data_IF_695883987439
#
_entry.id   IF_695883987439
#
_cell.length_a   1.000
_cell.length_b   1.000
_cell.length_c   1.000
_cell.angle_alpha   90.00
_cell.angle_beta   90.00
_cell.angle_gamma   90.00
#
_symmetry.space_group_name_H-M   'P 1'
#
loop_
_entity.id
_entity.type
_entity.pdbx_description
1 polymer ?
#
# COMPACT_ATOMS: atom_id res chain seq x y z
N UNK A 1 22.00 -5.48 3.08
CA UNK A 1 20.56 -6.08 4.06
C UNK A 1 21.22 -6.04 6.01
N UNK A 2 22.63 -5.95 5.67
CA UNK A 2 23.12 -6.27 7.27
C UNK A 2 22.95 -5.00 7.83
N UNK A 3 22.74 -3.50 7.22
CA UNK A 3 22.55 -2.60 7.84
C UNK A 3 20.96 -2.55 8.22
N UNK A 4 19.90 -2.96 6.99
CA UNK A 4 18.39 -2.93 7.92
C UNK A 4 17.98 -4.05 8.62
N UNK A 5 18.80 -5.07 8.56
CA UNK A 5 18.35 -6.49 9.67
C UNK A 5 19.06 -5.58 10.78
N UNK A 6 20.11 -4.95 11.37
CA UNK A 6 20.39 -4.19 12.50
C UNK A 6 19.24 -3.80 12.91
N UNK A 7 18.28 -2.91 12.59
CA UNK A 7 17.12 -2.18 13.34
C UNK A 7 16.41 -3.36 14.33
N UNK A 8 16.93 -4.87 14.12
CA UNK A 8 16.60 -5.53 15.18
C UNK A 8 16.58 -5.47 16.30
N UNK A 9 18.28 -4.78 16.54
CA UNK A 9 18.63 -4.82 17.83
C UNK A 9 18.29 -3.38 18.55
N UNK A 10 17.22 -2.67 18.09
CA UNK A 10 16.50 -1.71 18.56
C UNK A 10 15.15 -1.79 18.89
N UNK A 11 14.88 -2.62 18.30
CA UNK A 11 13.82 -3.10 18.02
C UNK A 11 13.20 -4.97 18.29
N UNK A 12 13.67 -5.50 19.32
CA UNK A 12 13.24 -7.05 19.06
C UNK A 12 12.11 -7.86 18.27
N UNK A 13 11.15 -7.09 18.85
CA UNK A 13 10.04 -7.34 17.96
C UNK A 13 9.92 -7.13 16.27
N UNK A 14 10.82 -6.62 15.89
CA UNK A 14 11.11 -6.23 14.34
C UNK A 14 11.27 -7.61 13.76
N UNK A 15 10.06 -7.69 12.09
CA UNK A 15 10.64 -8.85 11.49
C UNK A 15 10.75 -8.13 10.25
N UNK A 16 11.64 -8.62 10.04
CA UNK A 16 12.38 -8.06 8.27
C UNK A 16 12.10 -9.23 7.22
N UNK A 17 11.10 -9.12 6.01
CA UNK A 17 11.03 -10.00 5.06
C UNK A 17 11.88 -9.35 3.46
N UNK A 18 11.99 -10.06 3.04
CA UNK A 18 12.96 -9.64 1.80
C UNK A 18 11.28 -9.64 0.32
N UNK A 19 11.24 -8.69 -0.21
CA UNK A 19 10.41 -8.81 -1.21
C UNK A 19 11.19 -9.30 -2.53
N UNK A 20 10.73 -9.89 -3.14
CA UNK A 20 11.03 -10.16 -4.89
C UNK A 20 9.42 -9.82 -5.78
N UNK A 21 9.96 -9.05 -6.87
CA UNK A 21 8.94 -8.80 -8.09
C UNK A 21 9.39 -7.20 -7.62
N UNK A 22 7.59 -6.87 -8.30
CA UNK A 22 7.64 -5.33 -8.40
C UNK A 22 7.71 -5.01 -9.91
N UNK A 23 6.70 -3.72 -9.97
CA UNK A 23 6.26 -3.26 -11.85
C UNK A 23 8.15 -3.31 -12.47
N UNK A 24 8.84 -2.79 -12.18
CA UNK A 24 10.26 -3.10 -12.75
C UNK A 24 10.33 -4.28 -13.55
N UNK A 25 10.13 -5.31 -12.58
CA UNK A 25 10.82 -6.88 -12.64
C UNK A 25 9.74 -7.77 -14.02
N UNK A 26 8.65 -7.01 -14.19
CA UNK A 26 7.93 -7.85 -15.17
C UNK A 26 7.23 -9.02 -14.57
N UNK A 27 6.29 -9.73 -15.59
CA UNK A 27 5.55 -11.16 -15.23
C UNK A 27 6.83 -11.83 -15.77
N UNK A 28 7.32 -11.95 -16.72
CA UNK A 28 8.03 -12.90 -17.65
C UNK A 28 9.12 -14.22 -17.00
N UNK A 29 9.27 -13.73 -15.95
CA UNK A 29 10.67 -14.13 -14.71
C UNK A 29 9.47 -15.51 -13.90
N UNK A 30 8.28 -14.57 -13.81
CA UNK A 30 7.55 -15.41 -13.22
C UNK A 30 7.02 -16.43 -13.54
N UNK A 31 6.48 -16.20 -15.21
CA UNK A 31 5.57 -16.88 -16.05
C UNK A 31 6.38 -18.29 -16.19
N UNK A 32 7.66 -18.26 -16.31
CA UNK A 32 8.84 -18.90 -16.73
C UNK A 32 9.36 -19.77 -15.66
N UNK A 33 9.15 -19.53 -14.28
CA UNK A 33 8.95 -20.21 -12.84
C UNK A 33 7.94 -21.05 -12.55
N UNK A 34 7.04 -20.24 -12.72
CA UNK A 34 6.08 -21.52 -12.71
C UNK A 34 5.33 -22.31 -13.78
N UNK A 35 5.97 -22.19 -14.78
CA UNK A 35 5.60 -23.08 -16.10
C UNK A 35 6.63 -24.98 -15.71
N UNK A 36 7.14 -24.54 -14.87
CA UNK A 36 8.21 -25.84 -14.31
C UNK A 36 8.02 -25.89 -13.22
N UNK A 37 7.43 -27.30 -12.41
CA UNK A 37 7.86 -27.71 -11.27
C UNK A 37 9.22 -27.83 -10.92
N UNK A 38 9.87 -28.17 -11.61
CA UNK A 38 11.35 -28.36 -11.15
C UNK A 38 12.22 -26.81 -11.04
N UNK A 39 11.89 -26.27 -11.67
CA UNK A 39 11.83 -24.75 -11.55
C UNK A 39 11.27 -24.13 -10.01
N UNK A 40 9.70 -24.26 -10.39
CA UNK A 40 9.38 -24.26 -8.58
C UNK A 40 10.03 -24.80 -7.53
N UNK A 41 10.48 -25.94 -7.55
CA UNK A 41 11.08 -26.52 -6.26
C UNK A 41 12.75 -26.25 -6.12
N UNK A 42 13.20 -25.77 -7.57
CA UNK A 42 14.37 -25.26 -7.35
C UNK A 42 14.91 -23.76 -6.70
N UNK A 43 13.41 -22.93 -6.94
CA UNK A 43 13.72 -21.39 -6.54
C UNK A 43 12.80 -21.39 -4.82
N UNK A 44 12.33 -22.88 -4.51
CA UNK A 44 11.11 -22.88 -3.14
C UNK A 44 12.46 -23.82 -1.97
N UNK A 45 13.19 -25.09 -2.88
CA UNK A 45 14.30 -25.91 -2.15
C UNK A 45 14.01 -27.00 -1.93
N UNK A 46 12.42 -27.61 -2.73
CA UNK A 46 11.79 -28.49 -3.18
C UNK A 46 10.39 -28.84 -2.55
N UNK A 47 9.97 -27.79 -2.24
CA UNK A 47 8.75 -28.06 -2.43
C UNK A 47 7.14 -26.77 -2.37
N UNK A 48 6.52 -26.38 -2.55
CA UNK A 48 5.65 -25.16 -1.80
C UNK A 48 6.58 -24.22 -0.77
N UNK A 49 6.29 -23.00 -1.09
CA UNK A 49 7.27 -21.88 -0.71
C UNK A 49 6.92 -21.97 0.91
N UNK A 50 5.41 -22.55 0.77
CA UNK A 50 4.55 -22.20 2.41
C UNK A 50 5.29 -23.88 3.11
N UNK A 51 5.13 -24.90 2.09
CA UNK A 51 5.56 -25.78 2.72
C UNK A 51 7.10 -26.65 3.07
N UNK A 52 7.69 -25.46 2.31
CA UNK A 52 9.23 -25.33 2.62
C UNK A 52 9.33 -25.06 3.63
N UNK A 53 9.07 -23.88 3.78
CA UNK A 53 9.62 -22.98 5.11
C UNK A 53 8.68 -23.94 6.34
N UNK A 54 7.40 -24.85 6.19
CA UNK A 54 7.12 -25.73 7.72
C UNK A 54 7.91 -26.88 7.86
N UNK A 55 8.64 -27.12 6.41
CA UNK A 55 9.33 -28.52 6.59
C UNK A 55 10.84 -28.11 6.93
N UNK A 56 11.10 -26.87 7.43
CA UNK A 56 12.86 -26.59 7.49
C UNK A 56 13.18 -27.10 8.98
N UNK A 57 14.24 -28.19 8.91
CA UNK A 57 14.99 -28.67 9.68
C UNK A 57 14.59 -27.87 11.47
N UNK A 58 15.35 -26.51 11.24
CA UNK A 58 15.45 -25.80 12.57
C UNK A 58 13.82 -25.06 13.37
N UNK A 59 13.06 -25.50 12.13
CA UNK A 59 11.76 -25.08 12.69
C UNK A 59 11.08 -26.19 13.73
N UNK A 60 11.52 -27.77 12.97
CA UNK A 60 11.60 -29.06 13.99
C UNK A 60 12.05 -28.80 15.20
N UNK A 61 13.45 -27.58 15.59
CA UNK A 61 14.27 -28.00 16.54
C UNK A 61 13.58 -26.42 17.67
N UNK A 62 12.56 -25.87 17.15
CA UNK A 62 11.85 -24.95 17.69
C UNK A 62 12.29 -23.84 17.40
N UNK A 63 12.78 -22.87 15.92
CA UNK A 63 12.93 -21.98 15.41
C UNK A 63 11.82 -21.54 15.24
N UNK A 64 11.38 -20.42 15.42
CA UNK A 64 9.98 -19.69 14.23
C UNK A 64 10.18 -20.14 12.67
N UNK A 65 8.84 -20.45 11.77
CA UNK A 65 8.94 -20.54 10.57
C UNK A 65 9.47 -19.24 10.24
N UNK A 66 9.94 -18.97 8.56
CA UNK A 66 9.53 -18.22 7.92
C UNK A 66 8.44 -17.35 7.58
N UNK A 67 8.24 -15.79 7.52
CA UNK A 67 7.00 -15.78 7.10
C UNK A 67 6.92 -15.98 5.56
N UNK A 68 5.31 -16.16 4.90
CA UNK A 68 5.28 -15.80 3.22
C UNK A 68 4.03 -15.11 3.25
N UNK A 69 4.18 -13.66 2.88
CA UNK A 69 3.73 -12.72 2.23
C UNK A 69 3.43 -12.54 1.08
N UNK A 70 2.25 -12.08 0.47
CA UNK A 70 1.75 -11.37 -0.79
C UNK A 70 1.79 -10.38 -1.05
N UNK A 71 2.20 -9.51 -1.83
CA UNK A 71 1.42 -8.11 -2.36
C UNK A 71 0.75 -8.39 -3.69
N UNK A 72 -0.47 -7.72 -3.25
CA UNK A 72 -1.37 -8.16 -4.55
C UNK A 72 -2.16 -6.77 -5.34
N UNK A 73 -2.31 -7.04 -6.38
CA UNK A 73 -3.22 -5.79 -7.32
C UNK A 73 -4.18 -5.74 -7.14
N UNK A 74 -4.84 -4.47 -7.04
CA UNK A 74 -6.29 -4.21 -7.16
C UNK A 74 -7.09 -3.30 -8.09
N UNK A 75 -7.42 -4.87 -8.77
CA UNK A 75 -8.77 -4.60 -9.93
C UNK A 75 -9.51 -5.22 -9.86
N UNK A 76 -10.78 -5.42 -9.74
CA UNK A 76 -11.77 -6.26 -9.90
C UNK A 76 -11.61 -7.54 -10.74
N UNK A 77 -11.31 -6.92 -11.75
CA UNK A 77 -11.15 -7.89 -13.04
C UNK A 77 -9.40 -9.29 -12.59
N UNK A 78 -8.53 -8.84 -11.98
CA UNK A 78 -7.16 -9.53 -11.33
C UNK A 78 -8.20 -10.46 -9.84
N UNK A 79 -8.86 -9.93 -9.53
CA UNK A 79 -9.36 -10.72 -8.34
C UNK A 79 -10.37 -11.68 -8.66
N UNK A 80 -11.14 -11.38 -9.81
CA UNK A 80 -12.33 -12.61 -10.18
C UNK A 80 -11.61 -13.62 -11.38
N UNK A 81 -10.36 -13.28 -11.92
CA UNK A 81 -9.65 -13.80 -13.08
C UNK A 81 -8.27 -14.22 -13.05
N UNK A 82 -7.48 -13.87 -12.16
CA UNK A 82 -6.07 -13.86 -12.21
C UNK A 82 -5.76 -15.02 -10.53
N UNK A 83 -6.46 -14.77 -9.39
CA UNK A 83 -6.18 -14.76 -7.88
C UNK A 83 -7.11 -16.13 -7.53
N UNK A 84 -6.81 -17.41 -7.20
CA UNK A 84 -7.43 -17.85 -6.57
C UNK A 84 -7.57 -17.37 -5.13
N UNK A 85 -8.36 -16.54 -4.70
CA UNK A 85 -8.14 -15.60 -3.45
C UNK A 85 -8.14 -16.86 -2.26
N UNK A 86 -8.95 -18.16 -2.19
CA UNK A 86 -8.77 -18.79 -0.54
C UNK A 86 -7.51 -19.58 -0.59
N UNK A 87 -7.59 -20.01 -1.97
CA UNK A 87 -5.64 -20.47 -2.35
C UNK A 87 -4.37 -19.39 -1.43
N UNK A 88 -4.48 -18.05 -2.57
CA UNK A 88 -3.41 -17.00 -1.56
C UNK A 88 -3.55 -17.00 -0.28
N UNK A 89 -5.11 -16.85 0.57
CA UNK A 89 -5.65 -17.12 2.08
C UNK A 89 -4.82 -17.80 2.88
N UNK A 90 -5.29 -19.33 2.28
CA UNK A 90 -4.71 -20.37 3.19
C UNK A 90 -3.39 -20.52 2.82
N UNK A 91 -2.17 -20.65 2.17
CA UNK A 91 -0.45 -20.29 2.26
C UNK A 91 -0.41 -19.20 2.50
N UNK A 92 -0.57 -17.52 2.45
CA UNK A 92 -0.18 -16.77 3.51
C UNK A 92 -0.42 -16.13 4.58
N UNK A 93 1.12 -15.94 5.00
CA UNK A 93 0.22 -15.16 6.89
C UNK A 93 -0.19 -14.27 6.48
N UNK A 94 -0.03 -13.18 5.55
CA UNK A 94 -0.59 -11.66 5.57
C UNK A 94 -0.16 -11.26 4.17
N UNK A 95 -1.65 -11.18 3.82
CA UNK A 95 -1.76 -10.14 2.62
C UNK A 95 -1.52 -8.91 2.01
N UNK A 96 -0.93 -8.35 1.63
CA UNK A 96 -1.19 -6.77 1.38
C UNK A 96 -1.37 -6.42 0.12
N UNK A 97 -2.59 -5.82 0.75
CA UNK A 97 -3.73 -5.45 -0.64
C UNK A 97 -3.23 -3.75 -0.59
N UNK A 98 -2.88 -3.65 -2.02
CA UNK A 98 -2.02 -2.75 -2.85
C UNK A 98 -3.32 -1.79 -3.42
N UNK A 99 -3.74 -1.09 -1.99
CA UNK A 99 -5.34 -0.47 -2.39
C UNK A 99 -5.00 1.36 -2.34
N UNK A 100 -4.01 1.74 -3.56
CA UNK A 100 -4.11 2.76 -4.23
C UNK A 100 -3.30 2.01 -5.86
N UNK A 101 -2.85 3.25 -6.43
CA UNK A 101 -3.33 3.35 -8.31
C UNK A 101 -4.09 3.05 -8.26
N UNK A 102 -5.29 3.48 -8.12
CA UNK A 102 -6.63 3.25 -8.73
C UNK A 102 -6.78 3.95 -9.53
N UNK A 103 -6.09 5.38 -10.04
CA UNK A 103 -6.07 6.82 -10.75
C UNK A 103 -4.97 6.77 -10.75
N UNK A 104 -4.35 7.70 -11.93
CA UNK A 104 -3.09 7.80 -12.58
C UNK A 104 -2.98 8.06 -13.96
N UNK A 105 -1.95 8.89 -14.38
CA UNK A 105 -1.03 9.29 -15.40
C UNK A 105 -1.71 8.30 -16.98
N UNK A 106 -2.05 7.17 -16.71
CA UNK A 106 -2.73 6.61 -17.73
C UNK A 106 -3.65 7.28 -18.01
N UNK A 107 -4.75 7.71 -17.48
CA UNK A 107 -6.11 8.19 -17.76
C UNK A 107 -5.86 10.05 -18.63
N UNK A 108 -6.73 10.34 -19.19
CA UNK A 108 -7.17 11.47 -19.74
C UNK A 108 -7.83 12.72 -18.38
N UNK A 109 -7.91 11.96 -17.55
CA UNK A 109 -8.45 13.12 -16.45
C UNK A 109 -8.12 12.95 -15.22
N UNK A 110 -8.46 13.94 -14.46
CA UNK A 110 -7.40 13.69 -12.82
C UNK A 110 -8.75 13.11 -11.57
N UNK A 111 -8.24 12.30 -11.16
CA UNK A 111 -8.73 11.40 -9.86
C UNK A 111 -7.79 10.99 -8.52
N UNK A 112 -8.13 10.92 -7.73
CA UNK A 112 -8.18 10.24 -6.60
C UNK A 112 -7.29 9.20 -6.43
N UNK A 113 -5.88 8.90 -6.28
CA UNK A 113 -5.44 7.27 -6.78
C UNK A 113 -5.73 6.16 -5.65
N UNK A 114 -6.05 6.52 -4.55
CA UNK A 114 -6.51 6.11 -3.18
C UNK A 114 -7.66 6.03 -2.18
N UNK A 115 -9.05 6.42 -2.97
CA UNK A 115 -10.52 6.61 -2.39
C UNK A 115 -10.28 5.52 -1.38
N UNK A 116 -10.82 6.03 -0.16
CA UNK A 116 -11.58 4.85 0.87
C UNK A 116 -12.96 4.66 0.68
N UNK A 117 -13.71 5.24 0.47
CA UNK A 117 -15.10 4.99 -0.34
C UNK A 117 -14.89 5.58 -1.59
N UNK A 118 -16.47 5.13 -2.93
CA UNK A 118 -17.12 5.46 -4.32
C UNK A 118 -18.03 4.81 -4.01
N UNK A 119 -19.38 5.12 -4.53
CA UNK A 119 -20.14 4.73 -5.01
C UNK A 119 -20.21 4.33 -6.47
N UNK A 120 -19.57 4.58 -7.34
CA UNK A 120 -19.21 4.14 -8.40
C UNK A 120 -18.00 3.32 -9.08
N UNK A 121 -16.88 3.78 -8.11
CA UNK A 121 -15.92 3.65 -8.55
C UNK A 121 -14.81 2.74 -8.01
N UNK A 122 -13.53 3.12 -8.31
CA UNK A 122 -12.49 1.88 -7.23
C UNK A 122 -12.33 2.24 -6.04
N UNK A 123 -12.51 1.73 -4.81
CA UNK A 123 -12.05 2.22 -3.69
C UNK A 123 -11.73 1.38 -2.61
N UNK A 124 -11.06 1.70 -1.92
CA UNK A 124 -10.59 0.89 -0.51
C UNK A 124 -11.75 -0.15 0.50
N UNK A 125 -12.81 0.20 0.31
CA UNK A 125 -13.83 -0.49 0.79
C UNK A 125 -14.61 -1.30 0.03
N UNK A 126 -14.65 -1.14 -1.23
CA UNK A 126 -14.90 -2.09 -2.67
C UNK A 126 -14.24 -3.19 -2.39
N UNK A 127 -12.85 -3.05 -2.59
CA UNK A 127 -11.65 -4.11 -2.48
C UNK A 127 -11.62 -4.93 -0.99
N UNK A 128 -11.92 -4.29 0.16
CA UNK A 128 -11.73 -4.72 1.28
C UNK A 128 -12.97 -6.27 1.27
N UNK A 129 -14.10 -5.63 0.71
CA UNK A 129 -15.42 -6.19 0.45
C UNK A 129 -15.33 -7.66 -0.75
N UNK A 130 -14.59 -7.12 -2.00
CA UNK A 130 -14.40 -8.14 -2.65
C UNK A 130 -13.29 -9.30 -2.14
N UNK A 131 -12.22 -8.77 -1.59
CA UNK A 131 -11.43 -10.47 -1.06
C UNK A 131 -11.86 -10.68 0.01
N UNK A 132 -12.64 -10.65 0.90
CA UNK A 132 -13.85 -10.86 1.72
C UNK A 132 -14.76 -12.11 1.38
N UNK A 133 -15.69 -11.54 -0.03
CA UNK A 133 -16.08 -12.30 -0.43
C UNK A 133 -15.52 -13.58 -1.32
N UNK A 134 -14.49 -13.23 -1.95
CA UNK A 134 -13.42 -14.40 -2.92
C UNK A 134 -13.11 -15.22 -1.47
N UNK A 135 -13.43 -15.07 -0.37
CA UNK A 135 -12.92 -15.95 0.75
C UNK A 135 -11.72 -15.95 1.77
N UNK A 136 -11.41 -14.64 1.49
CA UNK A 136 -10.28 -14.19 2.14
C UNK A 136 -10.16 -13.58 3.92
N UNK A 137 -9.70 -13.92 4.65
CA UNK A 137 -9.88 -14.23 6.39
C UNK A 137 -9.04 -12.64 6.24
N UNK A 138 -10.41 -12.14 7.06
CA UNK A 138 -9.92 -10.44 7.44
C UNK A 138 -8.88 -10.34 8.27
N UNK A 139 -8.35 -11.01 9.24
CA UNK A 139 -7.15 -11.31 10.36
C UNK A 139 -5.98 -11.44 9.63
N UNK A 140 -6.03 -11.63 7.89
CA UNK A 140 -4.77 -11.71 7.28
C UNK A 140 -4.60 -10.73 6.40
N UNK A 141 -5.87 -9.59 6.22
CA UNK A 141 -5.42 -8.60 4.87
C UNK A 141 -4.93 -7.61 5.52
N UNK A 142 -3.97 -6.89 4.64
CA UNK A 142 -3.33 -5.78 5.30
C UNK A 142 -3.73 -4.83 4.27
N UNK A 143 -3.75 -3.57 4.78
CA UNK A 143 -4.29 -2.35 3.97
C UNK A 143 -3.23 -1.42 3.50
N UNK A 144 -3.10 -1.84 2.34
CA UNK A 144 -2.06 -0.55 1.77
C UNK A 144 -2.51 0.28 1.89
N UNK A 145 -1.51 1.33 1.93
CA UNK A 145 -1.72 3.00 2.40
C UNK A 145 -0.33 3.59 1.45
N UNK A 146 -0.75 4.85 0.68
CA UNK A 146 0.38 5.50 0.33
C UNK A 146 0.71 6.47 0.48
N UNK A 147 2.47 6.47 0.78
CA UNK A 147 2.97 7.74 1.52
C UNK A 147 3.54 8.66 0.16
N UNK A 148 2.43 8.59 -0.64
CA UNK A 148 2.82 9.79 -1.94
C UNK A 148 1.23 10.10 -2.28
N UNK A 149 1.32 10.88 -3.31
CA UNK A 149 0.20 11.36 -4.16
C UNK A 149 0.43 11.01 -5.73
N UNK A 150 -0.48 11.15 -6.53
CA UNK A 150 -0.58 11.08 -8.22
C UNK A 150 -0.98 12.67 -8.39
N UNK A 151 0.55 13.37 -9.42
CA UNK A 151 -0.01 14.24 -9.82
C UNK A 151 -0.28 14.51 -11.46
N UNK A 152 -1.05 15.20 -11.69
CA UNK A 152 -1.35 15.63 -13.18
C UNK A 152 -0.96 17.40 -13.71
N UNK A 153 -1.34 17.28 -15.08
CA UNK A 153 -1.32 18.36 -15.60
C UNK A 153 -2.91 18.64 -15.99
N UNK A 154 -3.92 19.95 -14.96
CA UNK A 154 -4.72 20.21 -15.87
C UNK A 154 -4.78 21.00 -17.52
N UNK A 155 -5.61 20.56 -18.21
CA UNK A 155 -5.64 20.93 -19.37
C UNK A 155 -6.33 22.42 -19.83
N UNK A 156 -7.25 23.04 -18.77
CA UNK A 156 -7.70 23.81 -18.30
C UNK A 156 -7.44 23.93 -16.66
N UNK A 157 -6.86 25.18 -16.16
CA UNK A 157 -6.64 25.10 -14.37
C UNK A 157 -8.15 25.88 -13.64
N UNK A 158 -9.19 26.40 -14.78
CA UNK A 158 -10.55 26.56 -14.07
C UNK A 158 -11.48 25.26 -14.79
N UNK A 159 -10.91 24.36 -15.12
CA UNK A 159 -12.13 23.07 -14.90
C UNK A 159 -10.57 22.08 -13.84
N UNK A 160 -10.91 22.13 -12.56
CA UNK A 160 -10.04 21.60 -11.71
C UNK A 160 -10.44 20.56 -10.73
N UNK A 161 -11.86 20.11 -11.11
CA UNK A 161 -12.53 19.38 -9.96
C UNK A 161 -12.34 17.75 -10.91
N UNK A 162 -12.54 16.27 -9.87
CA UNK A 162 -12.15 14.99 -10.43
C UNK A 162 -12.81 14.85 -11.54
N UNK A 163 -12.16 14.43 -12.78
CA UNK A 163 -13.06 14.13 -13.96
C UNK A 163 -12.46 15.10 -14.70
N UNK A 164 -11.99 16.19 -14.34
CA UNK A 164 -11.48 17.08 -15.66
C UNK A 164 -9.75 16.76 -16.52
N UNK A 165 -10.18 16.90 -17.83
CA UNK A 165 -9.18 16.79 -18.43
C UNK A 165 -7.77 17.33 -17.91
N UNK A 166 -6.47 15.86 -18.04
CA UNK A 166 -5.24 15.86 -17.95
C UNK A 166 -4.75 15.07 -18.93
N UNK A 167 -3.17 15.96 -19.16
CA UNK A 167 -2.49 14.94 -20.04
C UNK A 167 -1.14 14.62 -19.33
N UNK A 168 -0.19 14.86 -18.64
CA UNK A 168 0.65 14.23 -17.80
C UNK A 168 0.40 14.10 -16.54
N UNK A 169 1.06 13.41 -15.54
CA UNK A 169 1.26 13.21 -14.46
C UNK A 169 2.24 12.66 -13.75
N UNK A 170 3.01 12.55 -12.47
CA UNK A 170 4.04 11.90 -12.33
C UNK A 170 3.75 11.38 -10.55
N UNK A 171 4.14 9.93 -9.89
CA UNK A 171 4.52 9.95 -8.46
C UNK A 171 4.55 11.49 -7.70
N UNK A 172 4.17 11.88 -6.82
CA UNK A 172 4.89 12.66 -5.61
C UNK A 172 4.91 12.32 -4.41
N UNK A 173 5.93 12.22 -4.12
CA UNK A 173 6.30 11.31 -2.43
C UNK A 173 5.77 12.56 -1.30
N UNK A 174 4.86 12.17 -0.23
CA UNK A 174 4.48 13.26 0.29
C UNK A 174 5.08 14.22 0.96
N UNK A 175 6.61 14.25 1.30
CA UNK A 175 7.82 15.65 1.60
C UNK A 175 7.90 16.37 1.07
N UNK A 176 7.17 16.23 -0.93
CA UNK A 176 7.56 17.11 -2.17
C UNK A 176 5.91 17.59 -1.65
N UNK A 177 4.90 17.00 -1.50
CA UNK A 177 3.52 17.09 -1.51
C UNK A 177 3.35 18.51 -0.20
N UNK A 178 3.85 17.98 0.64
CA UNK A 178 3.90 18.30 2.16
C UNK A 178 4.67 20.07 1.73
N UNK A 179 5.83 19.87 1.39
CA UNK A 179 6.87 21.10 1.04
C UNK A 179 6.33 21.82 0.04
N UNK A 180 5.77 21.45 -1.07
CA UNK A 180 4.77 22.14 -1.67
C UNK A 180 3.51 23.15 -1.33
N UNK A 181 2.69 22.89 -0.60
CA UNK A 181 1.99 23.21 0.34
C UNK A 181 2.03 24.35 1.48
N UNK A 182 3.38 24.07 1.82
CA UNK A 182 3.36 24.74 2.89
C UNK A 182 4.42 26.02 1.87
N UNK A 183 5.24 25.85 1.21
CA UNK A 183 5.79 27.02 0.56
C UNK A 183 4.80 27.68 -0.51
N UNK A 184 4.18 27.59 -1.09
CA UNK A 184 3.09 28.35 -1.65
C UNK A 184 1.64 28.54 -1.07
N UNK A 185 1.78 28.05 0.06
CA UNK A 185 0.53 28.33 1.36
C UNK A 185 -0.53 27.94 0.87
N UNK A 186 -1.02 26.71 0.15
CA UNK A 186 -2.00 26.04 -0.53
C UNK A 186 -3.01 25.71 0.36
N UNK A 187 -4.59 25.82 0.25
CA UNK A 187 -5.22 24.91 1.09
C UNK A 187 -5.79 24.19 0.06
N UNK A 188 -5.62 23.24 0.60
CA UNK A 188 -6.32 21.79 -0.41
C UNK A 188 -7.85 21.39 -0.25
N UNK A 189 -7.84 20.73 -1.31
CA UNK A 189 -9.66 20.11 -0.62
C UNK A 189 -9.63 18.82 -0.13
N UNK A 190 -10.72 18.50 0.08
CA UNK A 190 -11.51 17.57 0.86
C UNK A 190 -12.27 17.03 0.11
N UNK A 191 -12.24 15.87 -0.53
CA UNK A 191 -13.01 15.45 -0.73
C UNK A 191 -13.98 14.08 -0.08
N UNK A 192 -15.30 14.84 0.16
CA UNK A 192 -15.78 14.35 1.50
C UNK A 192 -16.34 12.85 1.43
N UNK A 193 -16.47 12.26 0.06
CA UNK A 193 -17.16 10.73 0.22
C UNK A 193 -15.92 9.86 0.45
N UNK A 194 -15.25 10.15 -0.45
CA UNK A 194 -13.63 9.58 -1.02
C UNK A 194 -13.03 9.50 0.55
N UNK A 195 -12.92 10.47 1.26
CA UNK A 195 -12.32 10.81 2.44
C UNK A 195 -10.56 10.89 2.16
N UNK A 196 -10.36 11.89 0.69
CA UNK A 196 -8.79 11.96 0.72
C UNK A 196 -8.92 13.58 0.04
N UNK A 197 -7.87 14.07 0.31
CA UNK A 197 -7.24 15.39 -0.28
C UNK A 197 -6.75 15.78 -1.28
N UNK A 198 -6.66 16.50 -2.17
CA UNK A 198 -6.08 17.06 -3.20
C UNK A 198 -5.91 18.52 -2.52
N UNK A 199 -5.12 19.05 -3.99
CA UNK A 199 -4.92 20.63 -4.43
C UNK A 199 -4.50 20.95 -5.72
N UNK A 200 -4.44 21.89 -5.90
CA UNK A 200 -4.41 22.69 -7.42
C UNK A 200 -3.72 23.96 -7.20
N UNK A 201 -2.48 23.85 -8.10
CA UNK A 201 -1.76 24.95 -7.95
C UNK A 201 -0.80 25.40 -9.46
N UNK A 202 -1.77 26.34 -10.05
CA UNK A 202 -1.23 26.59 -11.08
C UNK A 202 -2.09 25.51 -11.99
N UNK A 203 -1.62 25.11 -13.12
CA UNK A 203 -2.69 24.16 -13.92
C UNK A 203 -1.94 22.09 -13.38
N UNK A 204 -1.28 22.36 -11.96
CA UNK A 204 -0.92 20.66 -11.23
C UNK A 204 -1.59 21.01 -10.59
N UNK A 205 -2.66 19.27 -10.21
CA UNK A 205 -3.04 18.80 -9.93
C UNK A 205 -2.60 17.85 -8.87
N UNK A 206 -3.06 17.05 -7.88
CA UNK A 206 -2.34 16.37 -7.00
C UNK A 206 -3.19 15.72 -6.11
N UNK A 207 -3.41 14.47 -6.06
CA UNK A 207 -4.51 13.48 -5.04
C UNK A 207 -3.64 12.85 -4.14
N UNK A 208 -3.27 12.78 -3.33
CA UNK A 208 -2.81 12.46 -2.04
C UNK A 208 -3.15 12.04 -0.38
N UNK A 209 -2.59 11.53 0.43
CA UNK A 209 -2.92 11.36 1.44
C UNK A 209 -2.26 12.20 2.64
N UNK A 210 -3.19 12.77 3.54
CA UNK A 210 -2.77 13.62 4.66
C UNK A 210 -2.75 12.66 6.13
N UNK A 211 -2.34 13.40 7.49
CA UNK A 211 -2.41 13.04 8.58
C UNK A 211 -4.53 12.83 8.91
N UNK A 212 -5.37 13.53 8.33
CA UNK A 212 -6.06 13.45 8.48
C UNK A 212 -6.55 12.16 7.42
N UNK A 213 -6.89 12.26 6.70
CA UNK A 213 -6.93 10.58 5.40
C UNK A 213 -6.52 9.38 6.03
N UNK A 214 -4.93 9.26 6.09
CA UNK A 214 -4.56 8.56 7.47
C UNK A 214 -5.42 7.51 8.47
N UNK A 215 -5.72 8.74 8.89
CA UNK A 215 -6.00 8.42 10.45
C UNK A 215 -7.11 7.43 10.05
N UNK A 216 -8.62 8.30 9.41
CA UNK A 216 -9.85 7.52 8.44
C UNK A 216 -9.57 6.26 8.59
N UNK A 217 -8.70 6.14 7.51
CA UNK A 217 -8.37 4.79 6.72
C UNK A 217 -8.13 4.02 8.08
N UNK A 218 -6.89 4.48 8.67
CA UNK A 218 -6.55 3.40 10.30
C UNK A 218 -7.93 3.36 10.92
N UNK A 219 -9.16 4.12 11.23
CA UNK A 219 -9.98 3.63 11.97
C UNK A 219 -11.20 2.80 10.80
N UNK A 220 -11.17 3.19 9.53
CA UNK A 220 -11.35 1.65 9.28
C UNK A 220 -11.25 0.67 9.24
N UNK A 221 -10.15 0.32 8.76
CA UNK A 221 -9.09 -0.77 8.96
C UNK A 221 -9.64 -1.43 10.31
N UNK A 222 -9.56 -0.58 11.42
CA UNK A 222 -9.94 -1.54 12.67
C UNK A 222 -11.63 -1.65 12.85
N UNK A 223 -12.11 -0.76 12.43
CA UNK A 223 -13.30 -1.03 12.06
C UNK A 223 -13.92 -2.28 11.69
N UNK A 224 -12.71 -2.38 10.47
CA UNK A 224 -13.64 -3.56 9.87
C UNK A 224 -12.72 -5.11 10.57
N UNK A 225 -11.80 -4.75 11.14
CA UNK A 225 -10.91 -5.88 11.99
C UNK A 225 -10.10 -6.31 11.03
N UNK A 226 -9.45 -5.60 10.06
CA UNK A 226 -8.48 -6.08 9.41
C UNK A 226 -6.94 -6.46 10.13
N UNK A 227 -5.82 -7.41 9.63
CA UNK A 227 -5.07 -7.81 10.36
C UNK A 227 -3.90 -6.46 10.60
N UNK A 228 -4.10 -5.25 10.01
CA UNK A 228 -3.39 -4.16 9.70
C UNK A 228 -2.85 -3.13 8.92
N UNK A 229 -2.17 -2.41 8.88
CA UNK A 229 -2.00 -1.90 7.22
C UNK A 229 0.17 -2.17 6.55
N UNK A 230 0.05 -1.71 5.98
CA UNK A 230 1.16 -2.10 4.50
C UNK A 230 1.02 -0.86 4.28
N UNK A 231 2.47 -0.04 4.16
CA UNK A 231 3.13 1.26 3.77
C UNK A 231 3.74 1.16 2.63
N UNK A 232 3.60 2.20 1.68
CA UNK A 232 4.17 2.01 0.52
C UNK A 232 4.01 3.75 0.07
N UNK A 233 6.15 4.21 0.34
CA UNK A 233 6.71 3.84 1.10
C UNK A 233 7.42 4.85 2.42
N UNK A 234 8.20 3.97 3.24
CA UNK A 234 8.79 4.96 4.47
C UNK A 234 9.65 6.13 3.80
N UNK A 235 10.24 5.72 3.33
CA UNK A 235 11.12 6.59 2.71
C UNK A 235 10.52 8.07 2.06
N UNK A 236 9.13 7.59 1.28
CA UNK A 236 8.19 8.55 1.13
C UNK A 236 7.37 9.78 1.80
N UNK A 237 7.66 9.63 3.14
CA UNK A 237 6.93 10.38 4.24
C UNK A 237 7.91 11.61 4.49
N UNK A 238 7.69 12.48 5.25
CA UNK A 238 8.50 13.44 5.87
C UNK A 238 9.41 12.94 7.14
N UNK A 239 10.29 11.95 6.39
CA UNK A 239 10.85 11.50 7.77
C UNK A 239 12.09 12.11 8.23
N UNK A 240 12.11 13.48 7.56
CA UNK A 240 13.33 14.77 8.14
C UNK A 240 12.27 15.23 8.82
N UNK A 241 11.47 15.73 8.70
CA UNK A 241 10.20 16.75 10.16
C UNK A 241 10.26 17.83 9.06
N UNK A 242 11.13 18.39 7.87
CA UNK A 242 10.27 19.40 7.20
C UNK A 242 9.26 20.08 6.80
N UNK A 243 8.23 19.98 7.61
CA UNK A 243 7.19 20.14 6.90
C UNK A 243 6.42 20.77 8.14
N UNK A 244 6.82 20.62 8.77
CA UNK A 244 6.92 21.14 10.42
C UNK A 244 5.80 20.29 11.39
N UNK A 245 5.07 18.98 10.43
CA UNK A 245 4.60 18.24 10.99
C UNK A 245 5.21 17.07 12.06
N UNK A 246 6.32 17.29 12.14
CA UNK A 246 7.42 16.03 13.32
C UNK A 246 7.84 15.12 12.16
N UNK A 247 8.68 14.41 12.56
CA UNK A 247 9.44 13.25 11.39
C UNK A 247 8.08 11.74 11.23
N UNK A 248 8.28 11.80 10.16
CA UNK A 248 7.10 10.58 9.52
C UNK A 248 5.80 10.31 10.02
N UNK A 249 5.51 11.80 9.74
CA UNK A 249 3.87 12.18 10.11
C UNK A 249 2.60 11.47 9.63
N UNK A 250 2.62 10.99 8.59
CA UNK A 250 1.96 10.46 8.07
C UNK A 250 1.96 8.92 8.89
N UNK A 251 2.89 7.69 9.08
CA UNK A 251 3.14 7.00 10.22
C UNK A 251 2.86 7.09 11.06
N UNK A 252 3.33 8.57 11.97
CA UNK A 252 3.07 8.32 13.23
C UNK A 252 1.14 9.06 13.20
N UNK A 253 0.53 9.57 12.50
CA UNK A 253 -0.70 9.43 12.33
C UNK A 253 -1.42 8.34 12.35
N UNK A 254 -1.33 6.79 11.51
CA UNK A 254 -1.41 5.64 11.26
C UNK A 254 -1.20 5.29 12.85
N UNK A 255 0.37 5.43 13.33
CA UNK A 255 0.44 4.50 14.39
C UNK A 255 -0.39 4.64 15.90
N UNK A 256 -1.03 6.07 16.06
CA UNK A 256 -1.87 6.59 16.90
C UNK A 256 -2.91 5.48 17.09
N UNK A 257 -3.65 5.67 15.85
CA UNK A 257 -5.30 4.59 15.65
C UNK A 257 -4.76 3.15 16.18
N UNK A 258 -3.76 2.52 15.06
CA UNK A 258 -3.64 0.92 15.28
C UNK A 258 -2.64 0.64 16.11
N UNK A 259 -1.66 1.25 17.48
CA UNK A 259 -1.23 0.43 18.03
C UNK A 259 -1.15 1.90 19.09
N UNK A 260 -2.42 2.36 19.66
CA UNK A 260 -2.47 3.48 20.86
C UNK A 260 -1.40 3.32 22.30
N UNK A 261 -1.66 1.32 22.38
CA UNK A 261 -0.58 1.59 23.55
C UNK A 261 0.93 0.80 23.18
N UNK A 262 1.46 1.08 21.45
CA UNK A 262 2.58 0.93 21.46
C UNK A 262 2.99 1.60 20.34
N UNK A 263 3.35 2.75 21.11
CA UNK A 263 4.37 4.21 19.90
C UNK A 263 5.57 3.30 19.59
N UNK A 264 5.16 2.50 17.86
CA UNK A 264 6.62 2.01 17.44
C UNK A 264 7.18 3.57 16.92
N UNK A 265 8.07 4.30 17.60
CA UNK A 265 9.42 4.95 17.27
C UNK A 265 10.07 4.72 16.46
N UNK A 266 9.99 5.52 15.01
CA UNK A 266 10.08 5.32 13.49
C UNK A 266 11.69 3.90 13.47
#
# INVERSE_FOLDING_TARGET
MTQFNNLKKRNRGLKTIASVGGWAMGTEAFIKLVSSQDLMNQFAGNATVREAFESDPEVQKGRDRLLLTCAVGVTEELVLTAYNVTGIAQYSDLINLMMYDFHGEWENTVNVHSALYSDFDLSVDRFVKLWVSEGATKSKLLMGLPLYGRSFTLVDPNNNTVGAPSSEGHDMPYYQVCQMIKEHQITPTTLSNERVPYFVHNNLWVGYEDRASIREKAQYLRAEGLAGAMVWAIDLDDFHGTCEQGQYPLMNALNLIISPDNAIVG
#
